data_IF_297696595537
#
_entry.id   IF_297696595537
#
_cell.length_a   1.000
_cell.length_b   1.000
_cell.length_c   1.000
_cell.angle_alpha   90.00
_cell.angle_beta   90.00
_cell.angle_gamma   90.00
#
_symmetry.space_group_name_H-M   'P 1'
#
loop_
_entity.id
_entity.type
_entity.pdbx_description
1 polymer ?
#
# COMPACT_ATOMS: atom_id res chain seq x y z
N UNK A 1 23.01 80.65 -11.85
CA UNK A 1 22.50 80.38 -13.41
C UNK A 1 23.57 79.58 -13.75
N UNK A 2 22.66 77.79 -13.10
CA UNK A 2 22.07 77.29 -12.87
C UNK A 2 21.52 76.34 -14.56
N UNK A 3 21.98 74.82 -13.98
CA UNK A 3 20.78 73.95 -14.48
C UNK A 3 20.80 73.33 -15.62
N UNK A 4 20.67 72.66 -16.45
CA UNK A 4 20.35 71.04 -16.21
C UNK A 4 21.11 69.96 -15.71
N UNK A 5 20.78 69.01 -15.15
CA UNK A 5 21.28 67.34 -14.70
C UNK A 5 20.11 66.93 -15.79
N UNK A 6 21.07 65.72 -16.61
CA UNK A 6 20.22 64.56 -16.91
C UNK A 6 21.68 63.53 -16.93
N UNK A 7 20.71 62.31 -16.14
CA UNK A 7 21.48 61.39 -15.45
C UNK A 7 21.09 59.82 -15.48
N UNK A 8 21.27 59.58 -17.33
CA UNK A 8 20.77 57.99 -18.13
C UNK A 8 21.54 56.92 -17.15
N UNK A 9 20.99 56.56 -16.35
CA UNK A 9 21.56 55.47 -15.30
C UNK A 9 20.06 53.97 -15.42
N UNK A 10 20.32 53.42 -16.46
CA UNK A 10 19.30 52.45 -17.16
C UNK A 10 19.57 51.38 -16.03
N UNK A 11 18.72 50.48 -15.48
CA UNK A 11 19.01 49.82 -14.21
C UNK A 11 19.85 48.74 -15.01
N UNK A 12 20.75 47.93 -14.57
CA UNK A 12 21.68 46.60 -14.85
C UNK A 12 20.59 45.83 -13.95
N UNK A 13 20.18 44.64 -14.01
CA UNK A 13 19.43 43.55 -13.37
C UNK A 13 21.31 42.74 -12.85
N UNK A 14 21.69 43.21 -11.92
CA UNK A 14 22.47 42.28 -10.91
C UNK A 14 21.64 40.79 -10.56
N UNK A 15 21.56 39.76 -11.83
CA UNK A 15 20.90 38.81 -11.07
C UNK A 15 22.40 37.69 -10.57
N UNK A 16 22.43 38.18 -9.26
CA UNK A 16 23.28 37.05 -8.40
C UNK A 16 22.49 35.99 -7.90
N UNK A 17 22.07 34.98 -9.20
CA UNK A 17 21.64 33.40 -8.59
C UNK A 17 22.34 32.89 -7.97
N UNK A 18 21.96 33.18 -6.71
CA UNK A 18 22.51 32.39 -5.58
C UNK A 18 22.07 30.62 -5.89
N UNK A 19 23.33 29.83 -6.20
CA UNK A 19 22.90 28.85 -6.37
C UNK A 19 22.69 28.31 -5.13
N UNK A 20 21.88 27.55 -5.15
CA UNK A 20 21.21 26.80 -3.93
C UNK A 20 21.91 25.36 -3.65
N UNK A 21 23.53 25.82 -3.16
CA UNK A 21 24.13 24.44 -2.80
C UNK A 21 23.19 23.64 -1.59
N UNK A 22 22.54 22.70 -1.57
CA UNK A 22 21.57 21.61 -0.86
C UNK A 22 22.90 21.19 -0.29
N UNK A 23 23.39 21.37 0.64
CA UNK A 23 24.38 20.12 1.55
C UNK A 23 24.34 18.97 1.97
N UNK A 24 24.25 18.00 0.84
CA UNK A 24 24.30 16.51 0.97
C UNK A 24 24.90 16.01 2.20
N UNK A 25 24.63 16.00 3.13
CA UNK A 25 25.39 15.39 3.92
C UNK A 25 23.98 14.28 4.12
N UNK A 26 24.58 13.13 3.77
CA UNK A 26 23.94 11.64 3.40
C UNK A 26 22.48 11.16 4.38
N UNK A 27 22.00 12.29 4.98
CA UNK A 27 20.94 12.34 5.49
C UNK A 27 19.77 11.87 5.08
N UNK A 28 19.13 10.67 5.14
CA UNK A 28 17.78 10.36 4.22
C UNK A 28 16.39 10.24 5.67
N UNK A 29 15.60 11.48 5.35
CA UNK A 29 14.40 11.40 5.81
C UNK A 29 13.15 10.94 4.67
N UNK A 30 12.31 10.23 5.61
CA UNK A 30 11.40 9.80 4.70
C UNK A 30 9.92 10.36 5.60
N UNK A 31 9.07 11.13 5.04
CA UNK A 31 7.49 11.12 5.22
C UNK A 31 6.90 10.50 4.59
N UNK A 32 5.98 9.41 4.81
CA UNK A 32 4.86 8.57 4.16
C UNK A 32 3.93 8.60 5.32
N UNK A 33 3.04 9.06 4.49
CA UNK A 33 0.95 9.13 4.52
C UNK A 33 0.73 8.10 4.02
N UNK A 34 0.39 7.30 5.22
CA UNK A 34 -1.69 6.65 5.02
C UNK A 34 -2.51 7.37 4.68
N UNK A 35 -3.23 7.39 3.07
CA UNK A 35 -5.14 7.24 3.44
C UNK A 35 -5.52 6.03 3.22
N UNK A 36 -6.16 6.24 4.90
CA UNK A 36 -6.97 4.60 4.85
C UNK A 36 -8.11 4.85 4.51
N UNK A 37 -8.99 4.22 3.64
CA UNK A 37 -10.67 4.35 3.35
C UNK A 37 -10.80 3.57 4.63
N UNK A 38 -12.04 4.00 5.13
CA UNK A 38 -13.09 3.25 6.70
C UNK A 38 -13.78 3.28 6.28
N UNK A 39 -14.71 3.06 5.12
CA UNK A 39 -16.48 2.80 5.35
C UNK A 39 -16.56 1.49 5.17
N UNK A 40 -17.33 0.68 4.44
CA UNK A 40 -18.44 -0.83 5.36
C UNK A 40 -17.35 -1.89 4.58
N UNK A 41 -16.55 -1.83 3.54
CA UNK A 41 -15.63 -2.80 2.86
C UNK A 41 -14.34 -2.84 3.69
N UNK A 42 -13.61 -1.93 4.26
CA UNK A 42 -12.56 -2.20 4.31
C UNK A 42 -11.83 -2.61 5.99
N UNK A 43 -12.94 -3.13 6.77
CA UNK A 43 -12.24 -3.88 7.27
C UNK A 43 -11.49 -4.57 8.01
N UNK A 44 -10.86 -5.48 6.94
CA UNK A 44 -9.74 -6.83 6.94
C UNK A 44 -8.46 -5.60 6.74
N UNK A 45 -8.75 -4.62 5.94
CA UNK A 45 -7.52 -3.80 5.55
C UNK A 45 -7.14 -2.73 6.59
N UNK A 46 -8.45 -2.03 7.25
CA UNK A 46 -7.57 -1.69 8.54
C UNK A 46 -7.32 -3.07 9.35
N UNK A 47 -7.86 -3.56 9.60
CA UNK A 47 -6.79 -4.54 10.45
C UNK A 47 -5.36 -5.01 10.68
N UNK A 48 -5.42 -5.31 9.18
CA UNK A 48 -3.97 -5.71 8.29
C UNK A 48 -2.99 -4.01 8.75
N UNK A 49 -3.55 -2.99 8.50
CA UNK A 49 -2.67 -2.01 8.91
C UNK A 49 -2.12 -1.78 10.53
N UNK A 50 -3.58 -1.92 11.11
CA UNK A 50 -2.95 -1.88 12.64
C UNK A 50 -1.96 -2.87 13.64
N UNK A 51 -2.62 -4.21 12.57
CA UNK A 51 -1.42 -4.91 13.21
C UNK A 51 -0.24 -5.13 12.60
N UNK A 52 0.22 -4.54 11.62
CA UNK A 52 1.50 -4.52 10.28
C UNK A 52 2.11 -3.28 10.78
N UNK A 53 1.87 -1.86 11.18
CA UNK A 53 2.51 -0.46 10.76
C UNK A 53 3.86 -0.78 12.24
N UNK A 54 3.97 -1.41 12.64
CA UNK A 54 5.76 -1.45 14.00
C UNK A 54 6.04 -2.00 13.11
N UNK A 55 5.83 -3.61 12.28
CA UNK A 55 6.78 -4.29 11.38
C UNK A 55 7.44 -3.56 10.02
N UNK A 56 6.35 -2.72 9.54
CA UNK A 56 6.08 -2.08 8.37
C UNK A 56 7.47 -1.10 8.39
N UNK A 57 7.42 0.07 9.91
CA UNK A 57 8.20 0.65 10.42
C UNK A 57 9.60 0.06 10.38
N UNK A 58 9.81 -1.01 11.32
CA UNK A 58 10.90 -1.84 11.41
C UNK A 58 11.46 -2.67 10.52
N UNK A 59 10.70 -2.73 9.12
CA UNK A 59 12.03 -3.48 8.36
C UNK A 59 12.31 -2.08 6.88
N UNK A 60 11.18 -0.91 7.05
CA UNK A 60 12.02 0.62 6.67
C UNK A 60 13.05 0.81 7.22
N UNK A 61 13.08 0.65 8.68
CA UNK A 61 14.25 1.10 9.52
C UNK A 61 15.99 -0.01 9.01
N UNK A 62 15.17 -0.96 9.55
CA UNK A 62 16.19 -2.23 9.02
C UNK A 62 16.83 -2.45 7.68
N UNK A 63 16.01 -1.49 6.52
CA UNK A 63 16.86 -1.96 5.35
C UNK A 63 18.09 -1.23 5.30
N UNK A 64 18.43 -0.39 6.38
CA UNK A 64 19.86 0.47 6.60
C UNK A 64 19.31 1.75 5.49
N UNK A 65 18.33 2.13 4.74
CA UNK A 65 18.15 3.42 3.76
C UNK A 65 17.63 4.67 4.49
N UNK A 66 17.76 4.49 6.02
CA UNK A 66 17.23 5.84 6.64
C UNK A 66 18.49 5.93 8.29
N UNK A 67 19.03 6.80 8.37
CA UNK A 67 19.83 6.81 9.39
C UNK A 67 19.50 6.53 11.33
N UNK A 68 18.25 7.10 11.64
CA UNK A 68 17.72 7.03 12.59
C UNK A 68 16.43 7.02 13.36
N UNK A 69 15.07 6.37 13.68
CA UNK A 69 14.06 6.58 13.48
C UNK A 69 13.86 7.69 13.18
N UNK A 70 13.84 8.74 14.02
CA UNK A 70 13.10 9.84 13.47
C UNK A 70 13.13 10.41 12.22
N UNK A 71 14.05 9.96 11.09
CA UNK A 71 14.19 10.15 9.84
C UNK A 71 13.08 9.01 9.23
N UNK A 72 12.07 8.62 10.17
CA UNK A 72 10.86 8.22 9.25
C UNK A 72 9.54 8.82 10.71
N UNK A 73 8.64 9.63 9.59
CA UNK A 73 7.59 10.41 10.13
C UNK A 73 6.42 9.19 9.45
N UNK A 74 5.48 8.74 9.97
CA UNK A 74 4.62 8.38 9.60
C UNK A 74 3.33 9.45 9.89
N UNK A 75 2.37 10.06 8.60
CA UNK A 75 1.31 10.37 8.98
C UNK A 75 0.16 9.34 8.67
N UNK A 76 -1.43 10.30 9.24
CA UNK A 76 -2.06 9.32 8.93
C UNK A 76 -3.41 9.97 8.79
N UNK A 77 -4.24 9.57 7.40
CA UNK A 77 -5.52 10.46 6.83
C UNK A 77 -6.21 9.09 7.20
N UNK A 78 -7.58 9.43 7.98
CA UNK A 78 -8.72 8.03 7.09
C UNK A 78 -9.84 9.05 6.47
N UNK A 79 -10.47 8.74 5.79
CA UNK A 79 -11.46 9.27 5.16
C UNK A 79 -12.79 8.42 5.10
N UNK A 80 -13.97 8.26 4.60
CA UNK A 80 -15.16 7.92 4.65
C UNK A 80 -15.98 8.50 3.45
N UNK A 81 -17.24 9.68 3.82
CA UNK A 81 -18.14 9.72 2.72
C UNK A 81 -18.74 11.08 3.11
N UNK A 82 -19.24 11.69 2.01
CA UNK A 82 -19.99 13.09 2.36
C UNK A 82 -21.45 12.64 2.89
N UNK A 83 -21.87 13.76 3.69
CA UNK A 83 -23.27 13.51 3.61
C UNK A 83 -24.47 13.90 2.09
N UNK A 84 -25.32 12.87 2.30
CA UNK A 84 -25.93 11.63 2.93
C UNK A 84 -25.59 10.71 3.47
N UNK A 85 -24.51 9.95 2.73
CA UNK A 85 -23.75 8.92 2.71
C UNK A 85 -22.99 8.01 4.32
N UNK A 86 -22.29 9.08 4.43
CA UNK A 86 -21.93 9.37 5.87
C UNK A 86 -22.06 10.18 7.03
N UNK A 87 -23.04 10.49 7.88
CA UNK A 87 -23.00 11.28 9.13
C UNK A 87 -21.97 11.56 10.24
N UNK A 88 -20.53 10.75 10.35
CA UNK A 88 -19.91 11.02 11.00
C UNK A 88 -18.58 11.37 11.51
N UNK A 89 -17.89 11.08 9.81
CA UNK A 89 -16.82 12.10 9.50
C UNK A 89 -16.61 12.01 7.57
N UNK A 90 -15.84 13.00 7.02
CA UNK A 90 -15.80 13.00 5.88
C UNK A 90 -14.21 12.07 5.74
N UNK A 91 -13.50 13.26 6.67
CA UNK A 91 -11.71 12.89 7.04
C UNK A 91 -11.76 12.96 8.28
N UNK A 92 -10.52 12.30 8.99
CA UNK A 92 -9.70 12.84 10.49
C UNK A 92 -7.74 12.83 9.40
N UNK A 93 -7.82 14.22 10.11
CA UNK A 93 -5.76 14.04 9.92
C UNK A 93 -5.56 14.06 11.44
N UNK A 94 -4.55 13.38 11.56
CA UNK A 94 -4.14 12.76 12.37
C UNK A 94 -2.56 13.26 12.70
N UNK A 95 -1.87 14.35 11.35
CA UNK A 95 -0.49 14.58 11.41
C UNK A 95 0.32 13.40 11.13
N UNK A 96 1.67 14.37 11.56
CA UNK A 96 3.09 13.57 11.00
C UNK A 96 3.30 12.94 13.05
N UNK A 97 3.75 11.94 12.64
CA UNK A 97 4.62 11.16 13.59
C UNK A 97 5.75 10.14 13.65
N UNK A 98 6.85 10.68 14.73
CA UNK A 98 7.97 9.55 14.82
C UNK A 98 7.67 8.20 16.04
N UNK A 99 6.54 8.69 16.66
CA UNK A 99 6.14 7.73 17.87
C UNK A 99 5.27 6.72 16.87
N UNK A 100 5.71 5.46 16.23
CA UNK A 100 4.44 4.83 16.01
C UNK A 100 3.76 3.58 17.23
N UNK A 101 3.93 4.24 18.18
CA UNK A 101 2.64 3.60 19.23
C UNK A 101 1.85 4.57 19.00
N UNK A 102 2.00 5.57 18.83
CA UNK A 102 0.73 6.95 18.83
C UNK A 102 0.02 6.38 17.56
N UNK A 103 0.77 5.91 16.29
CA UNK A 103 0.55 5.86 15.07
C UNK A 103 -0.56 4.78 14.71
N UNK A 104 0.07 3.65 15.75
CA UNK A 104 -0.78 2.05 15.91
C UNK A 104 -1.81 2.44 16.58
N UNK A 105 -1.79 3.68 17.98
CA UNK A 105 -3.29 3.47 18.30
C UNK A 105 -4.14 4.41 17.68
N UNK A 106 -3.72 5.36 16.54
CA UNK A 106 -4.42 6.11 15.83
C UNK A 106 -5.46 5.21 14.89
N UNK A 107 -4.37 4.57 14.56
CA UNK A 107 -5.24 3.32 13.87
C UNK A 107 -6.02 2.43 14.17
N UNK A 108 -5.76 2.09 15.30
CA UNK A 108 -6.46 1.35 16.46
C UNK A 108 -7.81 2.38 16.82
N UNK A 109 -8.11 3.32 16.67
CA UNK A 109 -9.70 4.17 16.76
C UNK A 109 -10.28 4.24 15.64
N UNK A 110 -9.73 3.33 14.47
CA UNK A 110 -10.54 3.56 13.06
C UNK A 110 -11.17 1.82 13.24
N UNK A 111 -12.33 2.25 12.31
CA UNK A 111 -13.33 1.22 12.19
C UNK A 111 -14.08 1.02 10.49
N UNK A 112 -14.03 0.00 10.22
CA UNK A 112 -14.93 0.37 9.05
C UNK A 112 -16.54 0.01 9.32
N UNK A 113 -17.27 1.22 8.49
CA UNK A 113 -18.78 1.68 8.30
C UNK A 113 -18.96 3.13 7.34
N UNK A 114 -20.15 2.97 7.46
CA UNK A 114 -20.20 4.14 6.64
C UNK A 114 -20.05 3.99 4.81
N UNK A 115 -19.97 5.02 3.94
CA UNK A 115 -20.42 4.88 2.50
C UNK A 115 -22.21 4.39 2.12
N UNK A 116 -21.84 4.37 0.80
CA UNK A 116 -23.21 4.03 0.64
C UNK A 116 -23.77 4.07 -1.34
N UNK A 117 -23.16 4.78 -1.80
CA UNK A 117 -23.36 4.73 -3.28
C UNK A 117 -22.23 4.28 -3.87
N UNK A 118 -21.30 3.78 -3.75
CA UNK A 118 -19.96 2.97 -4.27
C UNK A 118 -18.72 4.12 -4.11
N UNK A 119 -18.65 5.27 -5.06
CA UNK A 119 -17.43 6.20 -4.69
C UNK A 119 -17.76 6.76 -3.48
N UNK A 120 -16.48 7.39 -2.88
CA UNK A 120 -16.61 7.77 -1.73
C UNK A 120 -15.30 9.52 -1.23
N UNK A 121 -15.24 10.00 -0.62
CA UNK A 121 -14.86 11.14 -0.16
C UNK A 121 -13.26 11.15 -0.61
N UNK A 122 -13.04 10.33 -1.58
CA UNK A 122 -10.99 10.20 -1.64
C UNK A 122 -10.68 11.39 -1.97
N UNK A 123 -11.49 12.25 -2.78
CA UNK A 123 -10.64 13.55 -3.40
C UNK A 123 -10.49 14.79 -2.15
N UNK A 124 -11.53 14.37 -1.40
CA UNK A 124 -11.11 15.08 0.33
C UNK A 124 -10.41 14.50 0.95
N UNK A 125 -9.93 13.30 1.33
CA UNK A 125 -8.91 12.87 1.54
C UNK A 125 -7.42 13.19 0.88
N UNK A 126 -7.13 13.01 -0.32
CA UNK A 126 -6.18 13.97 -1.13
C UNK A 126 -5.94 15.51 -0.83
N UNK A 127 -7.39 16.24 -0.50
CA UNK A 127 -7.20 17.71 -0.27
C UNK A 127 -6.07 17.85 1.35
N UNK A 128 -6.36 16.74 2.10
CA UNK A 128 -5.83 16.81 3.47
C UNK A 128 -4.57 16.71 3.28
N UNK A 129 -3.72 16.22 2.09
CA UNK A 129 -2.33 15.85 2.15
C UNK A 129 -1.32 17.56 1.85
N UNK A 130 -2.17 18.29 1.34
CA UNK A 130 -2.05 19.43 1.40
C UNK A 130 -1.86 20.27 2.69
N UNK A 131 -1.97 19.90 3.99
CA UNK A 131 -2.38 20.73 5.47
C UNK A 131 -1.13 20.16 6.08
N UNK A 132 -0.67 19.09 5.53
CA UNK A 132 0.98 18.48 6.42
C UNK A 132 1.69 19.36 6.53
N UNK A 133 2.33 19.24 7.45
CA UNK A 133 3.75 19.74 7.96
C UNK A 133 4.83 19.31 6.96
N UNK A 134 4.63 19.01 5.92
CA UNK A 134 5.99 18.10 4.97
C UNK A 134 6.94 18.88 5.47
N UNK A 135 8.37 17.66 5.54
CA UNK A 135 9.55 17.98 5.80
C UNK A 135 10.12 18.59 4.46
N UNK A 136 10.75 19.68 3.80
CA UNK A 136 11.10 20.05 2.52
C UNK A 136 12.26 19.13 2.35
N UNK A 137 12.90 18.59 2.82
CA UNK A 137 14.13 17.61 2.44
C UNK A 137 14.17 16.40 2.72
N UNK A 138 12.65 16.00 3.25
CA UNK A 138 12.32 14.38 2.95
C UNK A 138 11.99 13.80 1.62
N UNK A 139 12.01 12.56 1.46
CA UNK A 139 11.64 11.86 0.90
C UNK A 139 10.40 11.99 1.20
N UNK A 140 9.07 11.94 -0.24
CA UNK A 140 7.94 12.43 0.28
C UNK A 140 6.74 11.36 -0.68
N UNK A 141 6.00 10.45 0.00
CA UNK A 141 5.66 9.63 -0.30
C UNK A 141 3.64 9.49 0.43
N UNK A 142 2.90 8.95 -0.65
CA UNK A 142 1.29 8.80 0.03
C UNK A 142 1.60 7.20 -0.43
N UNK A 143 0.51 6.26 0.52
CA UNK A 143 -0.01 5.12 0.24
C UNK A 143 -1.90 5.57 0.70
N UNK A 144 -2.45 5.35 -0.66
CA UNK A 144 -3.57 5.72 -0.62
C UNK A 144 -4.14 3.59 -0.29
N UNK A 145 -5.19 3.71 0.60
CA UNK A 145 -5.25 2.25 0.22
C UNK A 145 -6.95 2.38 0.24
N UNK A 146 -7.85 1.98 -0.40
CA UNK A 146 -9.07 2.18 -0.91
C UNK A 146 -9.73 0.59 -1.54
N UNK A 147 -10.91 0.79 -1.55
CA UNK A 147 -11.57 -0.40 -2.74
C UNK A 147 -12.82 0.30 -3.40
N UNK A 148 -12.87 1.44 -3.56
CA UNK A 148 -13.87 2.85 -4.05
C UNK A 148 -13.11 4.04 -5.03
N UNK A 149 -13.35 4.01 -5.97
CA UNK A 149 -12.77 5.24 -6.49
C UNK A 149 -13.18 6.67 -6.14
N UNK A 150 -13.01 8.22 -6.14
CA UNK A 150 -13.87 9.21 -5.46
C UNK A 150 -15.00 10.00 -6.65
N UNK A 151 -15.90 10.58 -6.08
CA UNK A 151 -16.71 11.31 -7.00
C UNK A 151 -16.75 11.74 -8.04
N UNK A 152 -17.87 11.93 -8.83
CA UNK A 152 -17.40 12.53 -10.23
C UNK A 152 -16.62 12.32 -11.68
N UNK A 153 -16.19 11.20 -10.84
CA UNK A 153 -15.37 9.96 -12.16
C UNK A 153 -16.50 9.66 -13.34
N UNK A 154 -17.93 9.66 -13.15
CA UNK A 154 -18.53 9.01 -13.96
C UNK A 154 -19.34 8.04 -13.93
N UNK A 155 -19.03 7.07 -12.65
CA UNK A 155 -19.53 6.16 -12.36
C UNK A 155 -21.04 5.82 -12.25
N UNK A 156 -21.20 4.88 -12.31
CA UNK A 156 -22.48 4.47 -12.10
C UNK A 156 -23.41 4.25 -10.66
N UNK A 157 -24.32 5.30 -9.97
CA UNK A 157 -24.81 5.64 -9.04
C UNK A 157 -24.42 6.53 -8.09
N UNK A 158 -23.48 7.07 -8.46
CA UNK A 158 -22.88 8.48 -7.75
C UNK A 158 -23.62 9.35 -7.57
N UNK A 159 -23.56 9.52 -6.17
CA UNK A 159 -25.05 10.61 -5.43
C UNK A 159 -23.80 11.81 -5.48
N UNK A 160 -22.75 11.93 -5.79
CA UNK A 160 -22.00 13.55 -6.15
C UNK A 160 -21.55 13.44 -7.88
N UNK A 161 -22.21 13.11 -8.52
CA UNK A 161 -21.39 12.76 -9.81
C UNK A 161 -21.16 14.25 -10.84
N UNK A 162 -21.27 15.13 -9.87
CA UNK A 162 -20.56 16.59 -10.60
C UNK A 162 -19.07 16.77 -9.88
N UNK A 163 -18.80 15.97 -9.08
CA UNK A 163 -17.56 15.64 -8.23
C UNK A 163 -17.40 16.35 -6.68
N UNK A 164 -16.43 16.25 -5.67
CA UNK A 164 -16.81 16.02 -4.63
C UNK A 164 -17.32 17.48 -4.15
N UNK A 165 -18.50 17.12 -2.64
CA UNK A 165 -18.49 18.32 -2.08
C UNK A 165 -17.74 19.49 -2.22
N UNK A 166 -16.61 19.29 -1.21
CA UNK A 166 -15.59 20.49 -1.11
C UNK A 166 -14.88 21.41 -1.96
N UNK A 167 -15.65 20.95 -3.45
CA UNK A 167 -15.62 21.67 -4.44
C UNK A 167 -13.93 21.67 -5.10
N UNK A 168 -13.28 20.68 -4.46
CA UNK A 168 -11.59 20.34 -4.90
C UNK A 168 -12.19 19.42 -6.36
N UNK A 169 -11.09 19.66 -7.02
CA UNK A 169 -11.19 18.21 -8.48
C UNK A 169 -9.59 17.45 -8.12
N UNK A 170 -9.70 16.22 -8.06
CA UNK A 170 -8.76 15.24 -7.56
C UNK A 170 -7.33 15.57 -8.49
N UNK A 171 -7.64 15.38 -10.16
CA UNK A 171 -6.75 15.57 -11.20
C UNK A 171 -5.79 16.46 -10.58
N UNK A 172 -6.15 18.42 -10.31
CA UNK A 172 -5.79 19.21 -10.01
C UNK A 172 -4.85 18.98 -8.68
N UNK A 173 -5.55 18.36 -7.42
CA UNK A 173 -5.23 18.34 -6.41
C UNK A 173 -3.68 17.16 -6.73
N UNK A 174 -3.25 15.93 -7.49
CA UNK A 174 -2.55 15.00 -7.53
C UNK A 174 -1.02 15.58 -8.56
N UNK A 175 -1.71 16.70 -9.55
CA UNK A 175 -0.22 17.53 -10.42
C UNK A 175 -0.06 18.23 -9.27
N UNK A 176 -0.63 18.86 -8.16
CA UNK A 176 -0.18 19.90 -7.12
C UNK A 176 1.29 18.84 -6.27
N UNK A 177 0.46 17.27 -5.60
CA UNK A 177 1.84 16.73 -5.57
C UNK A 177 2.71 16.37 -6.23
N UNK A 178 2.36 16.16 -7.26
CA UNK A 178 3.48 15.72 -8.29
C UNK A 178 4.85 17.43 -8.27
N UNK A 179 4.32 18.02 -8.36
CA UNK A 179 5.27 19.51 -8.25
C UNK A 179 5.63 19.68 -6.72
N UNK A 180 5.29 19.63 -6.08
CA UNK A 180 5.85 19.31 -4.89
C UNK A 180 7.23 18.41 -4.71
N UNK A 181 6.58 16.81 -5.15
CA UNK A 181 7.49 15.78 -5.38
C UNK A 181 6.94 15.02 -4.44
N UNK A 182 5.64 15.25 -4.16
CA UNK A 182 5.17 14.00 -3.29
C UNK A 182 4.76 12.82 -4.07
N UNK A 183 5.11 11.68 -4.08
CA UNK A 183 4.31 10.64 -4.65
C UNK A 183 3.52 9.86 -4.12
N UNK A 184 2.97 9.49 -4.83
CA UNK A 184 1.31 9.00 -4.61
C UNK A 184 1.55 7.71 -4.97
N UNK A 185 1.65 6.25 -4.27
CA UNK A 185 1.21 5.19 -4.59
C UNK A 185 -0.52 4.49 -4.19
N UNK A 186 -0.90 3.65 -4.64
CA UNK A 186 -2.14 3.00 -4.60
C UNK A 186 -2.46 2.15 -4.27
N UNK A 187 -2.68 1.18 -3.09
CA UNK A 187 -3.15 0.17 -3.21
C UNK A 187 -4.49 -0.08 -3.15
N UNK A 188 -4.65 -0.85 -4.67
CA UNK A 188 -6.30 -1.41 -4.92
C UNK A 188 -6.93 -2.53 -4.02
N UNK A 189 -7.62 -2.47 -3.84
CA UNK A 189 -8.11 -3.47 -2.46
C UNK A 189 -8.84 -4.11 -3.02
N UNK A 190 -8.90 -5.47 -4.05
CA UNK A 190 -9.43 -6.26 -4.79
C UNK A 190 -9.88 -7.35 -4.73
N UNK A 191 -11.25 -8.04 -4.95
CA UNK A 191 -12.05 -8.09 -5.90
C UNK A 191 -12.79 -6.50 -6.68
N UNK A 192 -13.10 -5.79 -5.15
CA UNK A 192 -14.04 -4.99 -5.49
C UNK A 192 -13.98 -3.65 -6.28
N UNK A 193 -12.52 -3.12 -6.60
CA UNK A 193 -12.39 -2.20 -6.96
C UNK A 193 -13.13 -2.15 -8.77
N UNK A 194 -12.05 -3.32 -9.42
CA UNK A 194 -12.38 -3.99 -10.40
C UNK A 194 -13.89 -4.16 -10.99
N UNK A 195 -14.94 -3.36 -9.72
CA UNK A 195 -16.61 -3.76 -10.33
C UNK A 195 -17.10 -2.64 -10.33
N UNK A 196 -15.80 -1.70 -10.97
CA UNK A 196 -16.01 0.78 -11.07
C UNK A 196 -15.78 0.11 -12.66
N UNK A 197 -16.15 1.08 -13.12
CA UNK A 197 -15.85 1.41 -14.81
C UNK A 197 -15.05 2.00 -15.45
N UNK A 198 -14.65 2.44 -14.28
CA UNK A 198 -13.51 3.75 -14.76
C UNK A 198 -12.69 4.04 -13.39
N UNK A 199 -12.68 3.73 -12.31
CA UNK A 199 -12.03 3.31 -11.27
C UNK A 199 -10.52 2.69 -11.12
N UNK A 200 -10.05 2.03 -11.78
CA UNK A 200 -8.73 0.85 -12.29
C UNK A 200 -7.99 2.15 -12.98
N UNK A 201 -8.64 2.80 -13.68
CA UNK A 201 -7.83 3.49 -14.92
C UNK A 201 -7.33 4.81 -14.48
N UNK A 202 -8.32 5.12 -13.74
CA UNK A 202 -8.15 6.95 -12.69
C UNK A 202 -7.20 6.54 -11.45
N UNK A 203 -6.67 5.30 -11.41
CA UNK A 203 -5.59 5.55 -10.31
C UNK A 203 -4.83 4.86 -11.21
N UNK A 204 -4.85 4.00 -12.31
CA UNK A 204 -3.44 4.39 -12.90
C UNK A 204 -3.17 5.20 -13.63
N UNK A 205 -4.01 6.41 -13.70
CA UNK A 205 -3.23 7.93 -14.07
C UNK A 205 -2.86 8.50 -12.89
N UNK A 206 -3.62 8.53 -11.97
CA UNK A 206 -2.85 9.15 -10.64
C UNK A 206 -1.70 9.09 -10.22
N UNK A 207 -1.27 7.75 -9.78
CA UNK A 207 -0.11 7.34 -9.69
C UNK A 207 0.88 7.25 -10.85
N UNK A 208 0.64 7.33 -11.82
CA UNK A 208 1.47 7.95 -13.03
C UNK A 208 1.95 9.19 -13.60
N UNK A 209 0.57 10.20 -12.88
CA UNK A 209 1.08 11.47 -12.68
C UNK A 209 2.13 11.68 -11.93
N UNK A 210 2.14 11.71 -10.34
CA UNK A 210 2.94 11.64 -9.01
C UNK A 210 4.06 10.77 -9.35
N UNK A 211 4.45 9.55 -10.74
CA UNK A 211 5.27 8.70 -10.34
C UNK A 211 5.34 8.01 -9.66
N UNK A 212 4.70 7.15 -8.80
CA UNK A 212 4.34 6.03 -7.77
C UNK A 212 3.74 5.13 -8.50
N UNK A 213 3.02 3.91 -8.24
CA UNK A 213 2.98 2.75 -8.20
C UNK A 213 1.28 2.38 -8.18
N UNK A 214 0.41 1.64 -8.72
CA UNK A 214 -0.85 1.04 -8.58
C UNK A 214 -0.30 -0.64 -8.07
N UNK A 215 -0.54 -0.82 -6.79
CA UNK A 215 -0.22 -2.45 -6.44
C UNK A 215 -1.90 -2.93 -5.83
N UNK A 216 -2.11 -3.86 -6.70
CA UNK A 216 -3.41 -4.79 -6.84
C UNK A 216 -3.23 -5.68 -5.70
N UNK A 217 -3.88 -5.65 -4.73
CA UNK A 217 -3.82 -6.95 -3.72
C UNK A 217 -5.07 -7.58 -3.33
N UNK A 218 -4.79 -8.91 -3.58
CA UNK A 218 -6.53 -9.66 -3.40
C UNK A 218 -6.76 -9.97 -1.70
N UNK A 219 -5.56 -10.43 -1.37
CA UNK A 219 -5.45 -10.43 -0.08
C UNK A 219 -4.88 -8.99 1.19
N UNK A 220 -5.52 -8.54 2.29
CA UNK A 220 -5.18 -7.96 3.50
C UNK A 220 -3.45 -8.04 3.93
N UNK A 221 -3.53 -9.53 3.86
CA UNK A 221 -1.80 -10.05 4.34
C UNK A 221 -0.59 -9.33 3.55
N UNK A 222 -1.15 -9.03 2.32
CA UNK A 222 0.28 -8.85 1.39
C UNK A 222 0.45 -7.19 1.32
N UNK A 223 -0.51 -6.40 2.31
CA UNK A 223 -0.62 -5.20 3.03
C UNK A 223 1.08 -4.78 3.22
N UNK A 224 1.83 -5.71 4.10
CA UNK A 224 2.79 -5.31 4.39
C UNK A 224 4.01 -5.22 3.77
N UNK A 225 4.17 -6.24 2.95
CA UNK A 225 5.01 -6.29 1.81
C UNK A 225 4.91 -5.25 0.77
N UNK A 226 3.88 -5.51 -0.09
CA UNK A 226 3.64 -3.80 -0.96
C UNK A 226 3.81 -3.10 -0.29
N UNK A 227 3.82 -2.42 0.98
CA UNK A 227 4.42 -0.88 1.58
C UNK A 227 5.64 -1.28 1.86
N UNK A 228 6.13 -1.73 2.15
CA UNK A 228 7.81 -1.82 2.71
C UNK A 228 8.57 -1.52 1.04
N UNK A 229 8.17 -3.09 0.42
CA UNK A 229 8.60 -2.91 -1.32
C UNK A 229 8.44 -1.33 -1.83
N UNK A 230 7.66 -0.72 -2.00
CA UNK A 230 7.28 0.28 -2.44
C UNK A 230 7.75 1.58 -2.02
N UNK A 231 8.31 1.30 -0.70
CA UNK A 231 9.17 2.55 -0.02
C UNK A 231 10.52 2.25 -0.14
N UNK A 232 10.77 1.16 -0.36
CA UNK A 232 12.49 0.66 -0.37
C UNK A 232 12.63 0.64 -2.01
N UNK A 233 11.99 0.90 -2.86
CA UNK A 233 12.30 0.94 -4.05
C UNK A 233 11.83 2.65 -4.41
N UNK A 234 10.85 3.30 -3.93
CA UNK A 234 11.14 4.92 -3.39
C UNK A 234 12.08 6.02 -2.92
N UNK A 235 12.85 5.44 -2.04
CA UNK A 235 14.08 6.14 -1.76
C UNK A 235 14.95 5.74 -2.56
N UNK A 236 15.07 4.52 -3.09
CA UNK A 236 16.25 4.43 -4.49
C UNK A 236 15.82 5.05 -5.87
N UNK A 237 14.93 5.55 -6.01
CA UNK A 237 14.50 6.23 -7.24
C UNK A 237 14.68 7.50 -6.66
N UNK A 238 14.14 8.10 -5.64
CA UNK A 238 14.65 9.52 -4.70
C UNK A 238 16.09 9.92 -5.06
N UNK A 239 16.93 9.01 -4.52
CA UNK A 239 18.36 9.26 -5.21
C UNK A 239 18.66 9.80 -6.42
N UNK A 240 18.44 8.57 -6.84
CA UNK A 240 18.54 9.13 -8.77
C UNK A 240 17.58 10.55 -9.16
N UNK A 241 16.81 11.06 -8.28
CA UNK A 241 15.64 11.95 -9.01
C UNK A 241 16.66 13.22 -8.42
N UNK A 242 17.32 12.89 -6.92
CA UNK A 242 18.24 13.79 -6.61
C UNK A 242 19.80 14.43 -7.54
N UNK A 243 19.74 13.50 -7.84
CA UNK A 243 21.20 13.11 -9.01
C UNK A 243 21.05 13.44 -10.26
N UNK A 244 20.10 12.91 -11.23
CA UNK A 244 20.24 13.64 -12.12
C UNK A 244 19.14 14.17 -12.99
N UNK A 245 18.44 14.85 -12.04
CA UNK A 245 16.77 15.05 -12.32
C UNK A 245 16.90 16.81 -12.82
N UNK A 246 17.29 17.26 -12.32
CA UNK A 246 18.01 19.15 -13.12
C UNK A 246 18.08 18.63 -14.37
N UNK A 247 19.55 18.13 -14.96
CA UNK A 247 19.47 17.70 -16.04
C UNK A 247 19.03 16.93 -17.10
N UNK A 248 17.62 16.35 -16.62
CA UNK A 248 16.56 15.57 -16.68
C UNK A 248 15.43 16.79 -17.43
N UNK A 249 15.25 17.32 -16.10
CA UNK A 249 14.09 18.43 -16.70
C UNK A 249 14.43 19.62 -17.51
N UNK A 250 15.68 19.76 -17.53
CA UNK A 250 16.24 21.03 -18.27
C UNK A 250 16.11 20.61 -20.05
N UNK A 251 15.94 18.89 -20.18
CA UNK A 251 15.83 18.85 -21.59
C UNK A 251 14.45 18.80 -21.79
N UNK A 252 13.19 17.62 -21.05
CA UNK A 252 12.10 17.90 -21.41
C UNK A 252 11.26 19.14 -20.90
N UNK A 253 11.85 20.23 -20.61
CA UNK A 253 10.95 21.76 -20.18
C UNK A 253 12.09 22.44 -20.86
N UNK A 254 13.39 22.46 -21.31
CA UNK A 254 13.92 23.46 -21.80
C UNK A 254 14.11 23.08 -23.27
N UNK A 255 14.12 22.20 -23.46
CA UNK A 255 14.73 22.03 -24.99
C UNK A 255 13.55 21.47 -25.84
N UNK A 256 12.43 21.03 -24.75
CA UNK A 256 11.22 20.87 -25.48
C UNK A 256 11.23 19.12 -25.37
N UNK A 257 12.04 18.21 -25.18
CA UNK A 257 12.42 17.08 -25.55
C UNK A 257 10.95 15.88 -25.04
N UNK A 258 10.77 14.88 -25.60
CA UNK A 258 9.83 14.21 -25.08
C UNK A 258 10.31 13.20 -24.26
N UNK A 259 9.06 13.18 -22.61
CA UNK A 259 9.77 12.19 -21.75
C UNK A 259 9.69 10.79 -22.21
N UNK A 260 9.36 10.21 -23.00
CA UNK A 260 9.93 9.19 -23.46
C UNK A 260 10.80 8.76 -23.79
N UNK A 261 11.82 9.78 -24.91
CA UNK A 261 13.17 10.00 -25.22
C UNK A 261 14.27 9.89 -24.23
N UNK A 262 13.89 10.96 -23.69
CA UNK A 262 14.90 11.01 -22.24
C UNK A 262 14.68 10.31 -21.41
N UNK A 263 13.43 9.56 -21.39
CA UNK A 263 13.52 8.13 -20.65
C UNK A 263 14.43 7.13 -20.91
N UNK A 264 14.37 6.50 -22.86
CA UNK A 264 15.27 5.85 -22.81
C UNK A 264 16.14 6.01 -22.90
N UNK A 265 17.13 7.14 -23.10
CA UNK A 265 18.38 7.63 -22.98
C UNK A 265 18.99 7.89 -21.42
N UNK A 266 18.31 7.95 -21.07
CA UNK A 266 18.41 8.34 -19.11
C UNK A 266 18.38 6.37 -18.77
N UNK A 267 17.45 5.28 -19.23
CA UNK A 267 17.85 3.94 -18.94
C UNK A 267 19.31 3.48 -19.54
N UNK A 268 19.51 3.80 -20.67
CA UNK A 268 20.87 3.30 -21.00
C UNK A 268 22.02 3.69 -20.39
N UNK A 269 22.21 5.21 -20.17
CA UNK A 269 22.92 5.85 -19.40
C UNK A 269 23.11 5.15 -17.76
N UNK A 270 21.67 4.63 -17.20
CA UNK A 270 22.08 3.94 -16.17
C UNK A 270 22.69 2.52 -15.96
N UNK A 271 22.15 1.77 -16.93
CA UNK A 271 22.55 0.65 -17.34
C UNK A 271 24.22 0.76 -17.54
N UNK A 272 24.51 1.99 -18.25
CA UNK A 272 25.92 1.84 -18.50
C UNK A 272 27.10 1.81 -17.42
N UNK A 273 25.88 3.00 -16.10
CA UNK A 273 26.77 3.01 -14.71
C UNK A 273 26.35 1.90 -14.14
N UNK A 274 25.78 0.80 -14.12
CA UNK A 274 25.85 -0.52 -13.68
C UNK A 274 24.63 -0.56 -12.32
N UNK A 275 23.63 0.95 -12.43
CA UNK A 275 22.57 1.52 -11.80
C UNK A 275 21.79 0.40 -11.11
N UNK A 276 22.03 -0.60 -9.99
CA UNK A 276 20.42 -1.26 -9.23
C UNK A 276 19.80 -0.44 -8.77
N UNK A 277 18.82 -0.99 -8.80
CA UNK A 277 17.63 -0.29 -7.89
C UNK A 277 16.83 -1.45 -7.29
N UNK A 278 15.97 -1.16 -6.33
CA UNK A 278 14.82 -2.38 -5.48
C UNK A 278 13.62 -1.80 -7.04
N UNK A 279 12.86 -3.26 -6.75
CA UNK A 279 11.26 -3.51 -7.39
C UNK A 279 10.51 -4.29 -6.66
N UNK A 280 9.84 -3.46 -6.84
CA UNK A 280 8.42 -3.96 -6.42
C UNK A 280 7.92 -5.38 -7.44
N UNK A 281 7.45 -6.32 -7.36
CA UNK A 281 6.92 -7.13 -8.28
C UNK A 281 5.70 -7.70 -7.61
N UNK A 282 4.60 -7.54 -8.25
CA UNK A 282 3.24 -7.91 -7.72
C UNK A 282 2.57 -8.76 -9.24
N UNK A 283 1.90 -9.79 -9.24
CA UNK A 283 1.53 -10.07 -10.50
C UNK A 283 0.47 -9.42 -10.96
N UNK A 284 0.28 -8.43 -11.90
CA UNK A 284 -1.02 -7.97 -12.63
C UNK A 284 -1.96 -8.75 -12.59
N UNK A 285 -3.28 -8.61 -11.61
CA UNK A 285 -4.57 -9.06 -12.32
C UNK A 285 -5.26 -8.68 -13.23
N UNK A 286 -4.66 -7.57 -13.48
CA UNK A 286 -5.06 -6.29 -14.43
C UNK A 286 -5.05 -7.08 -16.33
N UNK A 287 -6.33 -7.20 -17.40
CA UNK A 287 -6.45 -7.38 -18.09
C UNK A 287 -6.19 -5.62 -18.95
N UNK A 288 -5.25 -5.68 -20.09
CA UNK A 288 -5.00 -4.89 -20.62
C UNK A 288 -5.85 -4.50 -21.53
N UNK A 289 -6.78 -3.36 -22.21
CA UNK A 289 -7.79 -2.51 -23.12
C UNK A 289 -7.44 -1.51 -23.69
N UNK A 290 -7.70 -1.07 -25.37
CA UNK A 290 -7.67 -0.25 -25.84
C UNK A 290 -8.55 0.87 -24.89
N UNK A 291 -9.93 0.66 -24.90
CA UNK A 291 -10.18 2.01 -23.65
C UNK A 291 -9.73 2.21 -22.25
N UNK A 292 -9.31 0.95 -21.91
CA UNK A 292 -8.29 1.32 -20.46
C UNK A 292 -7.26 1.70 -20.76
N UNK A 293 -6.65 1.94 -21.55
CA UNK A 293 -5.34 2.90 -21.94
C UNK A 293 -6.02 4.06 -22.67
N UNK A 294 -6.64 4.48 -23.15
CA UNK A 294 -7.46 5.49 -23.64
C UNK A 294 -7.71 6.55 -22.41
N UNK A 295 -8.63 5.39 -21.46
CA UNK A 295 -9.11 6.48 -19.95
C UNK A 295 -7.46 7.13 -18.92
N UNK A 296 -7.01 6.25 -18.90
CA UNK A 296 -5.63 6.48 -18.56
C UNK A 296 -4.70 7.77 -19.34
N UNK A 297 -4.53 7.60 -20.27
CA UNK A 297 -4.40 8.95 -21.12
C UNK A 297 -5.33 10.16 -21.09
N UNK A 298 -6.50 9.85 -21.13
CA UNK A 298 -7.61 11.27 -20.91
C UNK A 298 -7.69 11.52 -19.81
N UNK A 299 -7.11 10.75 -18.42
CA UNK A 299 -7.08 11.47 -16.95
C UNK A 299 -5.78 12.16 -16.70
N UNK A 300 -4.51 11.84 -16.98
CA UNK A 300 -3.58 12.28 -17.13
C UNK A 300 -3.21 13.78 -18.20
N UNK A 301 -3.99 13.46 -18.97
CA UNK A 301 -4.13 15.08 -19.60
C UNK A 301 -4.74 15.74 -19.52
N UNK A 302 -6.16 15.69 -19.07
CA UNK A 302 -7.78 16.84 -18.72
C UNK A 302 -7.08 17.16 -17.77
N UNK A 303 -7.09 18.82 -17.80
CA UNK A 303 -7.08 19.63 -16.54
C UNK A 303 -7.79 19.23 -15.36
N UNK A 304 -9.00 18.59 -15.56
CA UNK A 304 -10.01 18.60 -14.78
C UNK A 304 -10.29 17.14 -14.86
N UNK A 305 -11.62 16.62 -13.97
CA UNK A 305 -12.49 15.15 -14.06
C UNK A 305 -13.45 16.10 -15.30
N UNK A 306 -14.23 17.38 -14.72
CA UNK A 306 -15.98 17.67 -15.79
C UNK A 306 -14.71 17.91 -17.39
N UNK A 307 -13.84 17.91 -17.47
CA UNK A 307 -12.99 18.15 -18.97
C UNK A 307 -12.79 16.17 -19.60
N UNK A 308 -12.03 15.59 -18.11
CA UNK A 308 -11.69 14.43 -18.49
C UNK A 308 -12.91 13.03 -18.93
N UNK A 309 -13.98 13.37 -18.23
CA UNK A 309 -15.42 12.77 -17.92
C UNK A 309 -15.97 12.34 -19.45
N UNK A 310 -16.35 13.15 -19.94
CA UNK A 310 -16.74 13.35 -21.29
C UNK A 310 -15.82 12.54 -22.46
N UNK A 311 -14.74 12.07 -22.34
CA UNK A 311 -13.64 11.31 -23.48
C UNK A 311 -13.74 9.99 -22.75
N UNK A 312 -14.27 9.10 -21.70
CA UNK A 312 -13.62 8.34 -21.27
C UNK A 312 -14.81 7.30 -21.53
N UNK A 313 -14.01 6.09 -22.57
CA UNK A 313 -14.46 4.79 -22.42
C UNK A 313 -15.22 4.05 -21.90
N UNK A 314 -16.19 3.26 -21.50
CA UNK A 314 -16.51 2.34 -20.47
C UNK A 314 -15.64 1.12 -21.00
N UNK A 315 -14.92 0.71 -20.31
CA UNK A 315 -14.33 -0.97 -20.34
C UNK A 315 -15.43 -1.57 -20.63
N UNK A 316 -15.10 -2.82 -21.37
CA UNK A 316 -16.38 -4.22 -21.70
C UNK A 316 -15.62 -5.23 -21.04
N UNK A 317 -16.89 -5.66 -20.29
CA UNK A 317 -16.43 -7.49 -19.76
C UNK A 317 -15.75 -7.51 -18.45
N UNK A 318 -14.89 -8.18 -17.98
CA UNK A 318 -13.70 -8.53 -16.67
C UNK A 318 -12.96 -7.56 -17.19
N UNK A 319 -12.57 -6.73 -16.28
CA UNK A 319 -11.43 -6.04 -15.89
C UNK A 319 -9.75 -6.94 -15.74
N UNK A 320 -10.07 -8.39 -15.63
CA UNK A 320 -9.28 -8.80 -14.52
C UNK A 320 -8.28 -10.48 -15.76
N UNK A 321 -7.40 -10.58 -15.71
CA UNK A 321 -6.86 -11.44 -16.35
C UNK A 321 -7.40 -12.88 -15.82
N UNK A 322 -7.28 -13.89 -17.36
CA UNK A 322 -7.59 -15.19 -17.27
C UNK A 322 -7.63 -16.27 -16.01
N UNK A 323 -5.93 -15.93 -16.29
CA UNK A 323 -5.26 -16.86 -15.26
C UNK A 323 -5.99 -16.52 -13.84
N UNK A 324 -6.19 -14.91 -13.34
CA UNK A 324 -6.78 -14.83 -11.86
C UNK A 324 -8.30 -15.25 -12.06
N UNK A 325 -8.63 -15.48 -12.98
CA UNK A 325 -10.26 -15.74 -12.63
C UNK A 325 -10.23 -17.14 -12.63
N UNK A 326 -9.23 -18.05 -13.29
CA UNK A 326 -9.01 -19.35 -13.10
C UNK A 326 -8.61 -19.23 -11.36
N UNK A 327 -7.65 -19.38 -10.84
CA UNK A 327 -7.49 -19.05 -9.68
C UNK A 327 -8.83 -19.04 -8.41
N UNK A 328 -9.01 -17.93 -8.85
CA UNK A 328 -10.69 -17.34 -7.99
C UNK A 328 -11.63 -18.76 -8.29
N UNK A 329 -11.57 -19.16 -9.40
CA UNK A 329 -12.92 -20.41 -9.05
C UNK A 329 -12.32 -21.60 -8.82
N UNK A 330 -11.10 -22.24 -8.94
CA UNK A 330 -10.38 -22.91 -7.71
C UNK A 330 -10.53 -22.67 -6.49
N UNK A 331 -10.73 -21.98 -5.99
CA UNK A 331 -10.83 -21.69 -4.68
C UNK A 331 -12.27 -21.55 -4.26
N UNK A 332 -12.86 -21.47 -5.28
CA UNK A 332 -14.49 -21.34 -5.05
C UNK A 332 -15.28 -22.44 -5.53
N UNK A 333 -14.52 -23.76 -5.61
CA UNK A 333 -15.09 -25.43 -5.76
C UNK A 333 -15.40 -25.72 -4.52
N UNK A 334 -16.51 -25.75 -4.05
CA UNK A 334 -16.74 -27.20 -2.62
C UNK A 334 -16.12 -28.58 -3.31
N UNK A 335 -15.21 -28.99 -2.59
CA UNK A 335 -14.58 -30.96 -3.09
C UNK A 335 -15.85 -31.85 -2.32
N UNK A 336 -17.08 -31.58 -3.09
CA UNK A 336 -17.71 -32.99 -3.32
C UNK A 336 -17.23 -34.21 -3.48
N UNK A 337 -16.09 -34.94 -2.68
CA UNK A 337 -15.89 -36.49 -3.01
C UNK A 337 -17.49 -36.82 -2.81
N UNK A 338 -18.06 -37.39 -4.27
CA UNK A 338 -18.88 -38.46 -4.24
C UNK A 338 -18.98 -39.65 -3.80
N UNK A 339 -19.04 -39.96 -2.40
CA UNK A 339 -19.26 -41.41 -1.75
C UNK A 339 -20.67 -41.72 -2.54
N UNK A 340 -20.44 -42.82 -3.44
CA UNK A 340 -21.21 -43.41 -4.11
C UNK A 340 -21.50 -44.49 -3.04
N UNK A 341 -22.62 -44.03 -2.01
CA UNK A 341 -23.33 -45.41 -1.10
C UNK A 341 -23.99 -46.75 -2.03
N UNK A 342 -24.03 -47.56 -2.04
CA UNK A 342 -24.13 -48.33 -2.59
C UNK A 342 -25.55 -48.67 -1.90
N UNK A 343 -26.97 -48.81 -1.96
CA UNK A 343 -28.07 -49.09 -1.39
C UNK A 343 -28.61 -50.70 -1.85
N UNK A 344 -28.99 -50.88 0.00
CA UNK A 344 -29.17 -52.33 -0.05
C UNK A 344 -31.09 -52.12 -0.70
N UNK A 345 -31.60 -53.27 -0.99
CA UNK A 345 -32.66 -53.58 -1.05
C UNK A 345 -33.79 -53.70 0.16
N UNK A 346 -35.32 -53.30 0.01
CA UNK A 346 -36.06 -53.18 0.93
C UNK A 346 -36.34 -54.46 1.44
N UNK A 347 -36.46 -54.88 2.79
CA UNK A 347 -38.23 -56.10 2.96
C UNK A 347 -39.13 -55.27 3.84
N UNK A 348 -39.98 -56.23 3.49
CA UNK A 348 -41.25 -56.00 3.99
C UNK A 348 -41.75 -56.15 5.28
N UNK A 349 -42.68 -55.28 5.75
CA UNK A 349 -42.81 -55.62 7.39
C UNK A 349 -44.64 -55.90 7.47
N UNK A 350 -44.43 -57.23 9.08
CA UNK A 350 -45.57 -57.18 9.10
C UNK A 350 -46.07 -57.00 10.20
N UNK A 351 -47.73 -57.12 10.67
CA UNK A 351 -47.92 -56.25 11.78
C UNK A 351 -49.02 -57.24 12.64
N UNK A 352 -49.31 -56.64 14.05
CA UNK A 352 -49.16 -57.32 15.73
C UNK A 352 -49.68 -57.94 16.05
N UNK A 353 -49.73 -58.60 17.03
CA UNK A 353 -50.31 -57.90 18.42
C UNK A 353 -49.92 -57.89 19.51
N UNK A 354 -50.09 -57.07 20.58
CA UNK A 354 -50.43 -56.67 21.66
C UNK A 354 -49.76 -56.47 23.20
N UNK A 355 -49.94 -55.98 24.13
CA UNK A 355 -48.82 -55.74 25.21
C UNK A 355 -49.98 -55.75 26.22
N UNK A 356 -49.43 -56.51 27.86
CA UNK A 356 -49.25 -55.35 28.95
C UNK A 356 -47.96 -56.69 29.92
N UNK A 357 -47.71 -56.16 30.99
CA UNK A 357 -48.20 -54.53 32.03
C UNK A 357 -46.57 -54.12 32.87
N UNK A 358 -46.48 -53.46 33.37
CA UNK A 358 -45.25 -53.25 34.93
C UNK A 358 -45.48 -53.57 35.89
N UNK A 359 -44.45 -53.70 36.21
CA UNK A 359 -44.00 -53.80 38.15
C UNK A 359 -42.63 -53.32 38.36
N UNK A 360 -42.67 -53.55 39.94
CA UNK A 360 -41.52 -52.39 40.19
C UNK A 360 -40.69 -53.30 41.79
N UNK A 361 -40.11 -53.33 42.40
CA UNK A 361 -39.06 -51.87 43.06
C UNK A 361 -37.91 -52.15 42.33
N UNK A 362 -36.57 -52.10 42.99
CA UNK A 362 -36.12 -51.60 44.16
C UNK A 362 -34.64 -50.84 44.75
N UNK A 363 -34.66 -50.31 45.78
CA UNK A 363 -33.50 -50.39 46.28
C UNK A 363 -32.39 -48.95 45.88
N UNK A 364 -32.23 -48.13 46.40
CA UNK A 364 -30.95 -47.08 46.74
C UNK A 364 -30.25 -46.84 47.83
N UNK A 365 -28.45 -46.84 47.74
CA UNK A 365 -27.31 -47.28 48.59
C UNK A 365 -26.67 -46.07 48.53
N UNK A 366 -26.12 -45.08 49.56
CA UNK A 366 -25.31 -44.27 48.84
C UNK A 366 -23.63 -44.42 49.37
N UNK A 367 -23.31 -43.90 48.47
CA UNK A 367 -21.63 -43.82 48.61
C UNK A 367 -21.11 -42.06 49.83
N UNK A 368 -20.32 -43.02 50.74
CA UNK A 368 -19.53 -41.32 51.62
C UNK A 368 -18.25 -41.46 51.51
N UNK A 369 -17.71 -40.58 51.51
CA UNK A 369 -16.11 -40.50 51.34
C UNK A 369 -15.81 -40.43 53.01
N UNK A 370 -14.22 -40.73 53.32
CA UNK A 370 -13.34 -40.52 54.14
C UNK A 370 -12.98 -39.62 54.10
N UNK A 371 -12.51 -39.11 55.83
CA UNK A 371 -11.27 -37.95 56.19
C UNK A 371 -10.56 -38.19 57.23
N UNK A 372 -9.52 -37.65 57.24
CA UNK A 372 -7.78 -36.84 58.15
C UNK A 372 -7.86 -38.65 58.66
N UNK A 373 -6.18 -38.42 58.12
CA UNK A 373 -5.11 -38.80 58.87
C UNK A 373 -4.10 -37.96 58.71
N UNK A 374 -3.47 -37.57 59.75
CA UNK A 374 -1.96 -36.35 59.72
C UNK A 374 -1.40 -36.65 60.22
N UNK A 375 -0.14 -36.27 60.47
CA UNK A 375 1.46 -36.11 61.50
C UNK A 375 2.83 -35.38 61.00
N UNK A 376 3.48 -34.78 61.25
CA UNK A 376 4.57 -34.30 61.01
C UNK A 376 5.98 -34.81 60.20
N UNK A 377 6.47 -34.81 59.54
CA UNK A 377 7.74 -34.84 58.56
C UNK A 377 9.05 -34.98 59.06
N UNK A 378 10.19 -35.05 58.16
CA UNK A 378 11.83 -34.96 58.77
C UNK A 378 12.45 -34.82 57.51
N UNK A 379 13.77 -33.31 57.80
CA UNK A 379 14.67 -33.78 56.60
C UNK A 379 15.85 -34.45 56.55
N UNK A 380 16.22 -34.70 55.19
CA UNK A 380 17.60 -35.20 54.99
C UNK A 380 18.17 -34.04 54.20
N UNK A 381 18.96 -33.71 53.40
CA UNK A 381 19.52 -33.06 52.70
C UNK A 381 21.39 -33.93 51.62
N UNK A 382 22.07 -33.44 50.83
CA UNK A 382 21.79 -32.52 50.01
C UNK A 382 22.87 -33.14 48.68
N UNK A 383 23.45 -32.65 47.50
CA UNK A 383 24.05 -32.29 46.40
C UNK A 383 25.37 -33.02 46.49
N UNK A 384 26.13 -33.29 45.50
CA UNK A 384 27.28 -32.58 44.81
C UNK A 384 26.97 -31.79 43.81
N UNK A 385 27.54 -30.84 43.33
CA UNK A 385 28.63 -30.53 42.84
C UNK A 385 29.73 -31.32 42.40
N UNK A 386 30.70 -30.92 41.76
CA UNK A 386 30.76 -29.33 40.85
C UNK A 386 32.20 -29.85 39.68
N UNK A 387 32.08 -28.34 39.33
CA UNK A 387 33.92 -28.60 38.40
C UNK A 387 34.58 -28.35 37.07
N UNK A 388 34.90 -27.42 36.77
CA UNK A 388 35.80 -27.14 35.74
C UNK A 388 35.15 -27.30 34.47
N UNK A 389 35.48 -27.01 33.02
CA UNK A 389 36.25 -25.42 33.01
C UNK A 389 37.55 -25.66 31.93
N UNK A 390 37.55 -25.27 31.03
CA UNK A 390 38.43 -25.18 29.94
C UNK A 390 38.59 -24.43 28.90
N UNK A 391 39.40 -23.01 28.83
CA UNK A 391 38.96 -22.12 27.59
C UNK A 391 39.54 -22.51 26.03
N UNK A 392 39.30 -21.56 25.12
CA UNK A 392 39.89 -21.52 24.00
C UNK A 392 39.94 -22.66 22.52
N UNK A 393 39.47 -22.04 21.55
CA UNK A 393 39.73 -21.05 20.86
C UNK A 393 39.72 -20.83 19.00
N UNK A 394 39.57 -19.60 18.52
CA UNK A 394 39.50 -19.48 17.45
C UNK A 394 39.39 -20.14 16.19
N UNK A 395 38.19 -19.62 15.44
CA UNK A 395 39.10 -19.68 13.78
C UNK A 395 38.11 -19.73 12.58
N UNK A 396 37.57 -19.29 12.18
CA UNK A 396 36.57 -19.24 10.45
C UNK A 396 35.85 -18.59 10.03
N UNK A 397 36.73 -17.56 9.17
CA UNK A 397 36.04 -16.97 8.20
C UNK A 397 35.31 -17.56 7.56
N UNK A 398 33.97 -17.98 6.85
CA UNK A 398 33.19 -17.66 5.63
C UNK A 398 31.70 -16.85 5.55
N UNK A 399 32.36 -16.46 4.55
CA UNK A 399 30.79 -14.69 3.98
C UNK A 399 29.94 -15.77 3.27
N UNK A 400 28.62 -15.38 3.46
CA UNK A 400 27.75 -15.30 2.42
C UNK A 400 27.30 -14.53 1.76
N UNK A 401 27.13 -14.09 0.15
CA UNK A 401 26.24 -13.67 -0.19
C UNK A 401 25.01 -13.48 -0.02
N UNK A 402 24.44 -13.09 0.96
CA UNK A 402 22.79 -13.53 1.09
C UNK A 402 21.93 -12.86 0.31
N UNK A 403 21.11 -13.49 -0.45
CA UNK A 403 20.01 -13.09 -0.62
C UNK A 403 18.52 -13.21 0.11
N UNK A 404 17.94 -12.18 0.47
CA UNK A 404 17.26 -12.33 1.97
C UNK A 404 15.96 -13.12 1.32
N UNK A 405 15.89 -14.16 1.49
CA UNK A 405 14.09 -14.98 1.79
C UNK A 405 13.89 -14.72 3.11
N UNK A 406 12.95 -14.03 3.12
CA UNK A 406 12.55 -14.13 4.18
C UNK A 406 11.49 -15.34 4.96
N UNK A 407 12.24 -16.59 4.98
CA UNK A 407 11.69 -17.53 5.34
C UNK A 407 11.10 -17.98 6.83
N UNK A 408 9.92 -17.90 6.93
CA UNK A 408 8.94 -18.88 8.52
C UNK A 408 9.52 -20.20 7.97
N UNK A 409 9.37 -21.00 8.61
CA UNK A 409 9.30 -22.35 9.09
C UNK A 409 7.84 -22.59 8.73
N UNK A 410 7.13 -23.10 7.66
CA UNK A 410 6.14 -24.00 6.98
C UNK A 410 6.45 -25.13 5.84
N UNK A 411 6.70 -26.08 6.30
CA UNK A 411 6.97 -27.12 5.44
C UNK A 411 5.66 -27.73 4.99
N UNK A 412 5.27 -27.18 4.32
CA UNK A 412 3.70 -27.55 3.12
C UNK A 412 3.81 -27.34 1.93
N UNK A 413 5.09 -27.55 1.08
CA UNK A 413 5.12 -27.41 -0.35
C UNK A 413 4.53 -28.26 -1.49
N UNK A 414 4.08 -27.48 -2.30
CA UNK A 414 3.36 -28.62 -3.27
C UNK A 414 1.76 -27.74 -3.99
N UNK A 415 1.03 -26.99 -3.10
CA UNK A 415 -0.56 -26.48 -3.51
C UNK A 415 -0.44 -24.91 -3.23
N UNK A 416 0.57 -24.33 -2.92
CA UNK A 416 0.60 -22.60 -3.44
C UNK A 416 1.02 -22.04 -4.51
N UNK A 417 1.12 -22.64 -5.12
CA UNK A 417 1.39 -21.85 -7.00
C UNK A 417 0.50 -21.06 -7.30
N UNK A 418 -0.90 -21.05 -6.58
CA UNK A 418 -2.14 -20.18 -6.68
C UNK A 418 -2.41 -18.84 -5.79
N UNK A 419 -1.19 -18.76 -5.15
CA UNK A 419 -1.65 -17.58 -4.23
C UNK A 419 -0.95 -16.21 -5.05
N UNK A 420 -1.34 -15.03 -4.71
CA UNK A 420 -0.70 -13.56 -5.48
C UNK A 420 0.47 -13.47 -4.53
N UNK A 421 1.80 -13.33 -4.88
CA UNK A 421 2.98 -13.02 -4.53
C UNK A 421 3.18 -11.67 -5.24
N UNK A 422 3.84 -11.45 -3.53
CA UNK A 422 4.67 -9.93 -3.41
C UNK A 422 6.00 -9.98 -2.95
N UNK A 423 6.75 -9.79 -4.01
CA UNK A 423 8.19 -9.47 -3.90
C UNK A 423 8.67 -8.47 -4.14
N UNK A 424 9.99 -8.72 -3.33
CA UNK A 424 11.13 -7.10 -3.71
C UNK A 424 12.29 -7.96 -4.36
N UNK A 425 12.37 -7.61 -5.65
CA UNK A 425 14.06 -8.14 -6.22
C UNK A 425 14.41 -6.56 -6.50
N UNK A 426 16.02 -6.95 -6.38
CA UNK A 426 17.04 -5.73 -6.75
C UNK A 426 17.72 -7.03 -8.22
N UNK A 427 17.75 -5.66 -9.47
CA UNK A 427 18.61 -5.59 -10.03
C UNK A 427 18.86 -4.27 -11.00
N UNK A 428 19.26 -4.49 -12.37
CA UNK A 428 19.07 -3.42 -12.79
C UNK A 428 17.81 -2.41 -13.52
N UNK A 429 18.50 -0.78 -13.07
CA UNK A 429 17.02 0.06 -12.96
C UNK A 429 16.85 -0.31 -14.63
N UNK A 430 15.03 -0.20 -14.74
CA UNK A 430 13.86 -0.97 -15.63
C UNK A 430 13.66 0.42 -16.20
N UNK A 431 13.09 0.70 -17.60
CA UNK A 431 12.70 1.53 -18.47
C UNK A 431 11.49 2.47 -17.95
N UNK A 432 11.13 1.69 -17.22
CA UNK A 432 9.81 2.32 -16.18
C UNK A 432 9.86 3.07 -15.02
N UNK A 433 11.31 2.45 -14.95
CA UNK A 433 11.72 3.46 -13.32
C UNK A 433 12.65 4.32 -14.27
N UNK A 434 12.92 4.57 -14.90
CA UNK A 434 13.88 5.45 -15.77
C UNK A 434 12.75 6.51 -16.42
N UNK A 435 11.49 5.90 -16.75
CA UNK A 435 10.43 7.22 -17.01
C UNK A 435 9.89 7.79 -15.99
N UNK A 436 9.65 7.37 -14.88
CA UNK A 436 9.21 7.37 -13.16
C UNK A 436 10.45 8.40 -13.12
N UNK A 437 11.59 8.28 -12.79
CA UNK A 437 12.78 9.55 -13.10
C UNK A 437 12.29 10.72 -13.72
N UNK A 438 12.36 10.62 -15.11
CA UNK A 438 11.81 12.02 -16.13
C UNK A 438 10.78 12.50 -15.90
N UNK A 439 9.74 11.68 -15.36
CA UNK A 439 8.37 12.86 -15.02
C UNK A 439 8.36 13.38 -13.62
N UNK A 440 8.85 12.28 -13.01
CA UNK A 440 8.98 12.73 -11.26
C UNK A 440 10.12 14.66 -11.55
N UNK A 441 10.81 14.13 -11.97
CA UNK A 441 12.27 15.46 -12.60
C UNK A 441 11.51 16.51 -13.43
N UNK A 442 10.56 16.08 -14.04
CA UNK A 442 9.91 17.67 -15.01
C UNK A 442 8.83 17.99 -13.58
N UNK A 443 7.85 17.16 -13.31
CA UNK A 443 7.21 17.76 -11.97
C UNK A 443 7.35 19.02 -11.03
N UNK A 444 8.59 18.28 -10.61
CA UNK A 444 9.17 19.05 -9.62
C UNK A 444 10.33 20.73 -9.81
N UNK A 445 10.39 20.98 -11.51
CA UNK A 445 11.17 21.68 -12.05
C UNK A 445 9.88 23.04 -13.45
N UNK A 446 8.56 22.19 -12.97
CA UNK A 446 7.41 23.33 -13.23
C UNK A 446 7.23 24.48 -12.62
N UNK A 447 8.01 24.41 -11.13
CA UNK A 447 7.58 25.63 -10.37
C UNK A 447 8.10 25.75 -9.55
N UNK A 448 9.33 26.54 -10.33
CA UNK A 448 11.06 27.32 -9.83
C UNK A 448 10.71 28.67 -10.35
#
# INVERSE_FOLDING_TARGET
MDEDMDFDSGPQPLQHSIPVQVPSDGHKMLDLVFIQDCTGSQGSYITSATKNIEQICASIFESGKLQSPEDLRIGLIAFRDHPPQDHTYITKNFGFSSDIAKVKKDLSSLYASGGGDGPEAVTAALGELMNLDWRPQASKMVVLIADAPPHGIGEYGDGFDDGSPDGKDPLQIVRLLASRGITLHFVACEPALSGYSYATDFYKAITSITSGLMLPLTTADLLSHAIVGSVLENLDMERLVREVGHAVAQRILGNNESVDEVARELHEKLLLRNESTKKVVIETIYKESEESVHNVAVFMEAPSLALARPLLKRVHGTRFTDKYLQARQSYSRPSYTTYTKSRPTPVIPASPPSSPPRKVVTDFAAFGAPKNASVFGTKVAPSPFSLAGGKAAFGGLRSPSGTTTFGGDDDDDDDDDTRQKVELREGSISLDQARRIAMQSAWRNTGG
#
